data_IF_703283340932
#
_entry.id   IF_703283340932
#
_cell.length_a   1.000
_cell.length_b   1.000
_cell.length_c   1.000
_cell.angle_alpha   90.00
_cell.angle_beta   90.00
_cell.angle_gamma   90.00
#
_symmetry.space_group_name_H-M   'P 1'
#
loop_
_entity.id
_entity.type
_entity.pdbx_description
1 polymer ?
#
# COMPACT_ATOMS: atom_id res chain seq x y z
N UNK A 1 7.15 5.30 -13.19
CA UNK A 1 5.77 6.53 -13.51
C UNK A 1 5.47 7.45 -11.96
N UNK A 2 4.95 7.00 -10.97
CA UNK A 2 4.45 7.96 -9.88
C UNK A 2 5.66 8.69 -9.54
N UNK A 3 6.77 8.15 -9.47
CA UNK A 3 8.04 9.03 -8.92
C UNK A 3 8.19 10.09 -9.96
N UNK A 4 8.60 9.53 -11.29
CA UNK A 4 8.36 10.50 -12.13
C UNK A 4 7.40 11.98 -11.65
N UNK A 5 6.50 11.66 -12.01
CA UNK A 5 4.80 12.47 -11.97
C UNK A 5 5.66 13.28 -9.88
N UNK A 6 5.73 12.62 -9.28
CA UNK A 6 5.97 13.51 -7.90
C UNK A 6 7.24 14.32 -7.91
N UNK A 7 8.26 14.19 -8.66
CA UNK A 7 9.40 14.68 -9.03
C UNK A 7 9.17 16.17 -9.84
N UNK A 8 8.34 15.54 -11.04
CA UNK A 8 8.04 17.01 -12.21
C UNK A 8 6.71 17.33 -12.35
N UNK A 9 5.82 16.91 -11.59
CA UNK A 9 4.64 17.90 -11.71
C UNK A 9 3.53 18.13 -10.53
N UNK A 10 4.47 17.26 -9.34
CA UNK A 10 3.49 17.68 -8.08
C UNK A 10 3.06 18.72 -8.05
N UNK A 11 1.80 18.58 -7.35
CA UNK A 11 0.38 20.11 -7.33
C UNK A 11 -0.15 20.21 -8.51
N UNK A 12 0.14 19.26 -9.96
CA UNK A 12 -0.24 19.64 -10.70
C UNK A 12 -1.97 19.37 -11.04
N UNK A 13 -3.01 19.74 -11.15
CA UNK A 13 -4.21 19.60 -11.27
C UNK A 13 -4.64 18.56 -12.66
N UNK A 14 -5.60 17.97 -12.59
CA UNK A 14 -5.84 17.18 -14.23
C UNK A 14 -5.41 16.66 -14.93
N UNK A 15 -4.49 15.70 -14.48
CA UNK A 15 -3.11 14.64 -15.17
C UNK A 15 -4.02 13.67 -15.00
N UNK A 16 -3.79 12.58 -16.16
CA UNK A 16 -4.58 11.45 -16.74
C UNK A 16 -3.31 10.92 -17.32
N UNK A 17 -3.38 9.32 -17.15
CA UNK A 17 -2.06 8.27 -17.53
C UNK A 17 -3.29 7.39 -19.03
N UNK A 18 -2.51 7.73 -19.92
CA UNK A 18 -2.71 6.87 -21.17
C UNK A 18 -2.39 5.61 -20.95
N UNK A 19 -3.16 4.40 -20.90
CA UNK A 19 -2.67 3.17 -21.21
C UNK A 19 -2.82 3.01 -22.20
N UNK A 20 -1.17 2.45 -23.29
CA UNK A 20 -1.62 2.56 -24.59
C UNK A 20 -0.87 1.11 -24.96
N UNK A 21 -1.82 0.63 -26.08
CA UNK A 21 -1.11 -0.39 -26.81
C UNK A 21 0.04 -0.56 -27.44
N UNK A 22 1.50 -0.70 -27.50
CA UNK A 22 2.37 -0.28 -28.15
C UNK A 22 2.29 -1.37 -29.54
N UNK A 23 1.54 -2.30 -29.41
CA UNK A 23 1.38 -2.67 -31.29
C UNK A 23 0.57 -2.18 -31.92
N UNK A 24 -0.22 -1.20 -31.06
CA UNK A 24 -0.91 -0.29 -32.50
C UNK A 24 -0.19 0.47 -32.66
N UNK A 25 0.35 1.60 -31.87
CA UNK A 25 0.97 2.97 -32.21
C UNK A 25 1.94 2.98 -33.57
N UNK A 26 1.83 3.89 -34.28
CA UNK A 26 2.21 4.31 -35.83
C UNK A 26 3.28 5.17 -35.45
N UNK A 27 3.68 5.88 -34.51
CA UNK A 27 4.98 6.47 -34.36
C UNK A 27 5.89 5.28 -33.66
N UNK A 28 7.23 5.54 -34.19
CA UNK A 28 7.98 5.02 -33.51
C UNK A 28 8.47 4.62 -32.04
N UNK A 29 8.54 3.39 -30.96
CA UNK A 29 8.45 2.88 -29.88
C UNK A 29 10.33 2.68 -29.41
N UNK A 30 11.05 3.64 -28.57
CA UNK A 30 12.12 3.07 -27.99
C UNK A 30 12.28 2.66 -26.58
N UNK A 31 13.38 2.21 -26.27
CA UNK A 31 13.14 2.08 -25.25
C UNK A 31 14.78 2.90 -24.45
N UNK A 32 14.41 4.03 -24.04
CA UNK A 32 16.53 4.47 -23.61
C UNK A 32 15.85 5.12 -22.60
N UNK A 33 17.38 5.67 -21.74
CA UNK A 33 17.91 5.60 -20.49
C UNK A 33 16.87 7.12 -20.05
N UNK A 34 16.79 7.61 -19.04
CA UNK A 34 15.79 8.81 -18.91
C UNK A 34 17.13 9.86 -19.40
N UNK A 35 16.32 11.23 -19.33
CA UNK A 35 17.76 12.18 -19.60
C UNK A 35 17.55 12.99 -18.60
N UNK A 36 19.07 13.19 -18.22
CA UNK A 36 19.22 14.05 -17.41
C UNK A 36 19.38 15.73 -17.46
N UNK A 37 18.46 16.11 -16.16
CA UNK A 37 18.19 17.86 -16.47
C UNK A 37 19.46 18.51 -16.59
N UNK A 38 20.48 17.89 -15.59
CA UNK A 38 22.08 18.54 -15.73
C UNK A 38 22.76 17.81 -17.20
N UNK A 39 22.00 17.35 -17.77
CA UNK A 39 22.83 16.80 -19.00
C UNK A 39 24.24 15.82 -18.73
N UNK A 40 24.37 15.38 -17.96
CA UNK A 40 24.58 13.96 -17.16
C UNK A 40 24.72 13.05 -18.48
N UNK A 41 25.53 11.68 -19.05
CA UNK A 41 25.24 10.87 -19.65
C UNK A 41 24.98 9.80 -18.83
N UNK A 42 23.39 9.15 -19.32
CA UNK A 42 23.21 7.83 -18.94
C UNK A 42 24.32 6.97 -18.26
N UNK A 43 23.87 6.37 -16.97
CA UNK A 43 24.31 5.42 -16.26
C UNK A 43 24.32 4.35 -16.80
N UNK A 44 25.21 2.96 -16.65
CA UNK A 44 25.43 1.62 -17.21
C UNK A 44 23.99 0.70 -16.63
N UNK A 45 23.79 1.21 -15.60
CA UNK A 45 22.56 0.57 -14.66
C UNK A 45 21.31 1.09 -14.72
N UNK A 46 20.62 2.54 -15.15
CA UNK A 46 20.22 3.07 -15.55
C UNK A 46 18.55 2.45 -16.27
N UNK A 47 17.33 2.25 -15.81
CA UNK A 47 16.33 1.65 -16.29
C UNK A 47 16.17 2.31 -17.39
N UNK A 48 15.75 1.21 -18.66
CA UNK A 48 14.80 1.82 -19.99
C UNK A 48 13.84 2.33 -19.72
N UNK A 49 13.32 3.43 -20.28
CA UNK A 49 11.45 4.00 -20.82
C UNK A 49 11.36 3.96 -21.50
N UNK A 50 9.96 3.87 -21.89
CA UNK A 50 9.96 4.03 -23.38
C UNK A 50 9.43 5.59 -23.89
N UNK A 51 9.83 5.80 -24.73
CA UNK A 51 9.62 7.15 -25.41
C UNK A 51 8.96 6.79 -27.03
N UNK A 52 8.27 7.58 -27.17
CA UNK A 52 7.51 7.85 -28.35
C UNK A 52 7.77 8.73 -29.38
N UNK A 53 8.55 8.77 -30.24
CA UNK A 53 8.83 9.97 -31.31
C UNK A 53 7.67 10.08 -32.44
N UNK A 54 6.62 10.56 -32.07
CA UNK A 54 5.52 11.13 -32.77
C UNK A 54 4.46 11.26 -32.00
N UNK A 55 3.46 11.86 -32.60
CA UNK A 55 1.54 11.64 -31.91
C UNK A 55 1.01 10.26 -31.66
N UNK A 56 0.53 9.73 -30.25
CA UNK A 56 0.18 9.24 -30.19
C UNK A 56 -1.52 8.71 -31.00
N UNK A 57 -1.54 7.89 -31.69
CA UNK A 57 -2.91 7.36 -32.47
C UNK A 57 -4.08 7.18 -31.16
N UNK A 58 -5.30 7.75 -32.06
CA UNK A 58 -6.00 7.09 -30.66
C UNK A 58 -6.52 5.84 -30.60
N UNK A 59 -6.95 4.73 -31.57
CA UNK A 59 -7.00 3.38 -31.33
C UNK A 59 -6.33 2.68 -31.13
N UNK A 60 -4.78 3.21 -30.35
CA UNK A 60 -3.59 2.47 -29.72
C UNK A 60 -3.74 2.76 -27.98
N UNK A 61 -4.61 4.18 -27.51
CA UNK A 61 -5.01 4.28 -26.16
C UNK A 61 -6.25 3.15 -25.81
N UNK A 62 -5.71 2.28 -25.17
CA UNK A 62 -6.29 1.66 -24.29
C UNK A 62 -7.89 2.10 -23.30
N UNK A 63 -7.33 2.59 -22.74
CA UNK A 63 -7.55 3.68 -21.28
C UNK A 63 -7.37 5.06 -20.88
N UNK A 64 -7.76 5.48 -20.53
CA UNK A 64 -7.37 7.23 -19.87
C UNK A 64 -7.97 6.68 -18.73
N UNK A 65 -7.09 6.93 -17.64
CA UNK A 65 -6.93 6.65 -16.31
C UNK A 65 -6.75 8.24 -15.05
N UNK A 66 -7.75 8.44 -14.75
CA UNK A 66 -7.87 9.90 -14.08
C UNK A 66 -6.57 9.94 -12.79
N UNK A 67 -5.81 10.38 -13.18
CA UNK A 67 -4.51 10.63 -12.42
C UNK A 67 -3.92 11.98 -11.08
N UNK A 68 -4.86 12.06 -10.30
CA UNK A 68 -5.27 13.26 -9.34
C UNK A 68 -4.09 13.32 -8.30
N UNK A 69 -3.41 14.20 -7.96
CA UNK A 69 -2.41 14.28 -6.45
C UNK A 69 -3.60 14.54 -5.62
N UNK A 70 -2.82 14.39 -4.03
CA UNK A 70 -3.76 14.43 -3.10
C UNK A 70 -3.56 16.03 -2.80
N UNK A 71 -3.82 16.22 -1.46
CA UNK A 71 -3.99 17.66 -0.73
C UNK A 71 -2.51 18.42 -0.49
N UNK A 72 -1.86 17.36 -0.62
CA UNK A 72 -0.21 17.41 -0.19
C UNK A 72 0.68 17.92 -1.96
N UNK A 73 -0.25 17.39 -3.01
CA UNK A 73 0.14 17.73 -4.15
C UNK A 73 0.89 16.44 -4.76
N UNK A 74 0.94 15.29 -3.72
CA UNK A 74 1.24 14.15 -4.13
C UNK A 74 0.61 13.13 -5.10
N UNK A 75 1.48 12.73 -6.06
CA UNK A 75 0.28 11.28 -6.73
C UNK A 75 1.31 9.92 -6.29
N UNK A 76 0.15 8.92 -6.18
CA UNK A 76 -0.71 7.82 -5.93
C UNK A 76 -0.87 6.97 -7.34
N UNK A 77 -0.17 5.74 -7.23
CA UNK A 77 -0.85 4.53 -8.39
C UNK A 77 -1.76 4.66 -7.93
N UNK A 78 -2.71 4.73 -9.25
CA UNK A 78 -4.15 4.32 -9.48
C UNK A 78 -4.29 3.25 -9.65
N UNK A 79 -5.49 2.48 -8.55
CA UNK A 79 -5.73 1.23 -8.38
C UNK A 79 -5.95 0.43 -9.81
N UNK A 80 -6.51 1.15 -10.73
CA UNK A 80 -6.27 0.25 -11.74
C UNK A 80 -4.77 0.36 -12.78
N UNK A 81 -3.45 0.87 -12.42
CA UNK A 81 -2.23 0.18 -12.77
C UNK A 81 -1.45 -0.73 -11.67
N UNK A 82 -2.18 -1.21 -10.83
CA UNK A 82 -2.10 -2.30 -10.30
C UNK A 82 -1.76 -3.43 -10.58
N UNK A 83 -0.67 -4.28 -10.55
CA UNK A 83 -0.73 -5.77 -11.28
C UNK A 83 -0.86 -6.55 -10.03
N UNK A 84 -1.57 -6.68 -9.14
CA UNK A 84 -2.05 -7.29 -8.15
C UNK A 84 -3.80 -6.92 -7.62
N UNK A 85 -4.53 -7.58 -7.49
CA UNK A 85 -5.58 -7.59 -6.64
C UNK A 85 -5.37 -7.63 -5.02
N UNK A 86 -6.63 -6.51 -4.13
CA UNK A 86 -6.68 -6.60 -2.39
C UNK A 86 -8.03 -7.47 -2.34
N UNK A 87 -7.49 -8.70 -1.72
CA UNK A 87 -8.97 -9.28 -1.46
C UNK A 87 -9.08 -9.40 0.05
N UNK A 88 -10.22 -9.61 0.36
CA UNK A 88 -10.49 -9.67 2.19
C UNK A 88 -9.98 -11.34 2.27
N UNK A 89 -8.95 -11.75 3.17
CA UNK A 89 -8.31 -13.14 3.76
C UNK A 89 -9.73 -13.79 3.59
N UNK A 90 -10.36 -13.43 4.09
CA UNK A 90 -11.39 -14.65 4.48
C UNK A 90 -11.96 -15.33 2.84
N UNK A 91 -12.16 -14.17 2.12
CA UNK A 91 -12.54 -14.70 1.12
C UNK A 91 -11.69 -15.98 -0.18
N UNK A 92 -10.62 -15.61 0.43
CA UNK A 92 -9.09 -16.15 0.06
C UNK A 92 -8.49 -17.36 0.71
N UNK A 93 -9.04 -17.95 1.58
CA UNK A 93 -8.45 -19.61 2.26
C UNK A 93 -7.41 -20.15 1.79
N UNK A 94 -7.46 -20.21 0.63
CA UNK A 94 -5.63 -20.80 0.07
C UNK A 94 -4.49 -19.70 0.87
N UNK A 95 -4.74 -18.86 0.72
CA UNK A 95 -3.74 -17.79 1.34
C UNK A 95 -3.52 -17.93 2.60
N UNK A 96 -4.05 -18.61 3.59
CA UNK A 96 -3.82 -18.41 5.28
C UNK A 96 -3.06 -19.25 5.82
N UNK A 97 -2.50 -20.23 5.26
CA UNK A 97 -0.88 -20.58 5.76
C UNK A 97 0.18 -19.54 5.41
N UNK A 98 0.11 -19.24 4.31
CA UNK A 98 1.31 -18.13 3.88
C UNK A 98 1.26 -17.39 4.60
N UNK A 99 -0.19 -16.38 4.62
CA UNK A 99 -0.25 -15.23 5.37
C UNK A 99 0.03 -15.47 6.54
N UNK A 100 -0.15 -16.20 7.43
CA UNK A 100 0.04 -16.56 8.51
C UNK A 100 1.74 -17.26 8.78
N UNK A 101 2.43 -17.86 8.08
CA UNK A 101 3.73 -17.67 8.34
C UNK A 101 4.33 -16.82 7.41
N UNK A 102 4.27 -15.59 7.36
CA UNK A 102 4.30 -14.12 7.21
C UNK A 102 4.27 -13.70 8.18
N UNK A 103 2.82 -13.46 9.08
CA UNK A 103 3.00 -12.69 10.32
C UNK A 103 3.83 -13.43 11.92
N UNK A 104 3.78 -14.86 11.59
CA UNK A 104 4.96 -15.35 12.74
C UNK A 104 6.41 -14.24 12.02
N UNK A 105 7.04 -15.19 11.08
CA UNK A 105 8.11 -14.75 10.51
C UNK A 105 8.80 -12.77 10.84
N UNK A 106 7.79 -12.27 10.73
CA UNK A 106 8.34 -10.38 10.67
C UNK A 106 7.52 -10.13 12.16
N UNK A 107 6.77 -10.58 13.13
CA UNK A 107 6.68 -10.22 14.23
C UNK A 107 6.99 -10.86 15.25
N UNK A 108 8.00 -11.70 15.07
CA UNK A 108 7.85 -13.53 16.25
C UNK A 108 9.00 -12.74 17.23
N UNK A 109 9.68 -11.47 17.11
CA UNK A 109 10.21 -11.08 18.35
C UNK A 109 9.58 -9.96 18.79
N UNK A 110 7.91 -9.91 18.79
CA UNK A 110 7.95 -8.88 19.74
C UNK A 110 6.17 -10.01 19.84
N UNK A 111 5.87 -10.39 19.12
CA UNK A 111 4.59 -11.79 19.92
C UNK A 111 4.94 -13.03 19.68
N UNK A 112 5.97 -13.20 20.84
CA UNK A 112 6.56 -15.17 20.94
C UNK A 112 5.98 -16.05 20.95
N UNK A 113 4.43 -15.66 21.58
CA UNK A 113 3.56 -16.72 22.00
C UNK A 113 2.85 -16.84 20.44
N UNK A 114 2.71 -16.11 19.60
CA UNK A 114 2.34 -16.34 18.57
C UNK A 114 2.64 -17.54 17.47
N UNK A 115 1.78 -18.31 16.74
CA UNK A 115 1.67 -19.27 16.02
C UNK A 115 1.23 -19.33 14.94
N UNK A 116 1.53 -19.99 13.99
CA UNK A 116 0.48 -20.25 12.75
C UNK A 116 -0.57 -20.70 12.78
N UNK A 117 -0.93 -21.14 13.53
CA UNK A 117 -2.66 -21.41 13.77
C UNK A 117 -3.16 -20.40 14.46
N UNK A 118 -2.38 -19.41 15.43
CA UNK A 118 -3.24 -18.45 15.87
C UNK A 118 -3.44 -17.22 14.83
N UNK A 119 -2.87 -17.11 13.48
CA UNK A 119 -2.86 -16.33 12.65
C UNK A 119 -4.05 -17.24 11.91
N UNK A 120 -3.83 -18.50 11.58
CA UNK A 120 -4.95 -19.16 10.71
C UNK A 120 -6.37 -19.24 11.64
N UNK A 121 -6.82 -18.95 12.74
CA UNK A 121 -7.60 -18.99 13.48
C UNK A 121 -8.13 -17.46 13.65
N UNK A 122 -7.22 -16.48 13.59
CA UNK A 122 -7.49 -15.12 12.93
C UNK A 122 -8.39 -14.84 12.27
N UNK A 123 -7.55 -15.39 10.96
CA UNK A 123 -8.21 -15.19 9.34
C UNK A 123 -9.56 -16.13 9.37
N UNK A 124 -9.82 -17.14 10.15
CA UNK A 124 -10.67 -17.67 9.99
C UNK A 124 -12.12 -16.85 10.89
N UNK A 125 -11.78 -16.29 11.76
CA UNK A 125 -12.72 -15.23 12.18
C UNK A 125 -13.03 -13.73 11.69
N UNK A 126 -12.65 -13.87 10.51
CA UNK A 126 -12.64 -12.51 9.77
C UNK A 126 -13.97 -11.65 9.82
N UNK A 127 -14.60 -10.61 10.02
CA UNK A 127 -15.76 -10.05 9.87
C UNK A 127 -16.19 -9.49 11.58
N UNK A 128 -17.06 -9.64 12.23
CA UNK A 128 -17.28 -10.28 13.79
C UNK A 128 -17.04 -11.83 14.61
N UNK A 129 -16.02 -11.59 15.18
CA UNK A 129 -16.09 -12.82 16.34
C UNK A 129 -16.00 -12.12 17.33
N UNK A 130 -17.06 -12.40 18.15
CA UNK A 130 -16.84 -12.57 20.03
C UNK A 130 -17.25 -10.92 20.11
N UNK A 131 -17.83 -9.99 19.34
CA UNK A 131 -17.46 -8.94 19.92
C UNK A 131 -16.17 -7.75 19.04
N UNK A 132 -15.70 -8.58 18.98
CA UNK A 132 -14.43 -8.32 18.19
C UNK A 132 -14.12 -8.40 16.94
N UNK A 133 -13.60 -7.08 16.15
CA UNK A 133 -13.43 -7.14 15.10
C UNK A 133 -11.91 -6.83 14.41
N UNK A 134 -11.92 -8.43 13.16
CA UNK A 134 -11.00 -8.40 12.34
C UNK A 134 -11.13 -8.65 10.98
N UNK A 135 -10.24 -7.34 10.42
CA UNK A 135 -10.70 -7.41 8.56
C UNK A 135 -9.07 -7.60 8.48
N UNK A 136 -8.47 -8.52 7.64
CA UNK A 136 -7.13 -8.67 6.90
C UNK A 136 -7.29 -8.91 5.59
N UNK A 137 -6.66 -7.97 4.74
CA UNK A 137 -6.98 -7.51 3.35
C UNK A 137 -5.11 -8.10 2.72
N UNK A 138 -5.32 -8.57 1.66
CA UNK A 138 -4.19 -9.44 1.17
C UNK A 138 -3.77 -9.01 -0.15
N UNK A 139 -2.80 -8.60 -0.73
CA UNK A 139 -2.27 -8.10 -2.19
C UNK A 139 -1.82 -9.37 -3.25
N UNK A 140 -2.51 -9.73 -3.94
CA UNK A 140 -2.30 -10.97 -4.56
C UNK A 140 -1.70 -10.63 -6.18
N UNK A 141 -0.78 -11.13 -6.53
CA UNK A 141 0.14 -10.66 -8.10
C UNK A 141 -0.59 -11.22 -9.28
N UNK A 142 -0.79 -11.30 -10.27
CA UNK A 142 -0.96 -12.07 -11.55
C UNK A 142 -0.44 -13.62 -11.54
N UNK A 143 0.35 -13.97 -10.63
CA UNK A 143 0.34 -15.55 -10.27
C UNK A 143 -0.24 -16.06 -8.99
N UNK A 144 -1.18 -15.36 -9.13
CA UNK A 144 -2.25 -15.86 -7.47
C UNK A 144 -1.10 -15.96 -6.26
N UNK A 145 -0.09 -15.23 -6.10
CA UNK A 145 1.01 -15.20 -5.15
C UNK A 145 0.94 -13.76 -4.31
N UNK A 146 0.61 -14.49 -2.66
CA UNK A 146 0.56 -13.52 -1.79
C UNK A 146 1.72 -12.16 -1.53
N UNK A 147 1.16 -11.00 -1.76
CA UNK A 147 2.58 -9.99 -2.03
C UNK A 147 2.95 -8.84 -0.98
N UNK A 148 1.71 -8.65 -0.24
CA UNK A 148 1.42 -7.77 0.95
C UNK A 148 0.04 -8.23 1.79
N UNK A 149 -0.10 -7.24 2.75
CA UNK A 149 -1.49 -7.45 3.59
C UNK A 149 -1.48 -5.85 4.34
N UNK A 150 -2.44 -6.19 5.11
CA UNK A 150 -2.86 -5.17 6.21
C UNK A 150 -3.70 -5.70 6.82
N UNK A 151 -4.17 -5.47 8.11
CA UNK A 151 -5.16 -5.95 8.98
C UNK A 151 -5.47 -4.46 10.03
N UNK A 152 -7.19 -4.92 9.69
CA UNK A 152 -8.03 -3.99 10.37
C UNK A 152 -8.55 -4.69 11.92
N UNK A 153 -8.27 -4.35 13.29
CA UNK A 153 -8.28 -4.62 14.01
C UNK A 153 -8.99 -4.35 15.34
N UNK A 154 -9.71 -4.46 15.77
CA UNK A 154 -10.19 -3.91 17.76
C UNK A 154 -9.04 -3.38 18.46
N UNK A 155 -8.30 -3.97 18.56
CA UNK A 155 -7.25 -3.97 19.63
C UNK A 155 -5.51 -4.93 18.89
N UNK A 156 -4.54 -4.38 19.00
CA UNK A 156 -2.98 -4.59 18.32
C UNK A 156 -2.44 -4.49 19.42
N UNK A 157 -2.83 -4.72 20.49
CA UNK A 157 -2.34 -5.66 21.68
C UNK A 157 -1.31 -4.72 22.38
N UNK A 158 -1.06 -3.81 21.97
CA UNK A 158 -0.23 -2.52 22.49
C UNK A 158 -0.16 -2.20 24.34
N UNK A 159 0.39 -2.54 25.34
CA UNK A 159 0.54 -2.94 26.36
C UNK A 159 0.02 -1.44 26.93
N UNK A 160 -1.29 -1.49 27.70
CA UNK A 160 -1.78 0.15 28.30
C UNK A 160 -2.13 1.49 27.19
N UNK A 161 -2.13 1.00 26.60
CA UNK A 161 -2.96 1.98 25.21
C UNK A 161 -4.26 2.51 25.89
N UNK A 162 -4.37 3.86 25.67
CA UNK A 162 -5.73 4.43 26.16
C UNK A 162 -6.61 4.56 24.69
N UNK A 163 -5.96 4.19 24.09
CA UNK A 163 -6.68 4.66 21.93
C UNK A 163 -7.75 3.72 22.29
N UNK A 164 -9.26 3.95 22.06
CA UNK A 164 -10.07 3.24 21.99
C UNK A 164 -10.02 2.59 20.75
N UNK A 165 -9.01 2.33 19.70
CA UNK A 165 -9.09 1.45 18.24
C UNK A 165 -10.10 2.56 17.64
N UNK A 166 -10.24 1.34 16.42
CA UNK A 166 -9.62 0.24 16.03
C UNK A 166 -8.24 0.71 15.31
N UNK A 167 -7.42 -0.53 15.80
CA UNK A 167 -6.02 -0.71 14.50
C UNK A 167 -5.61 -0.86 13.43
N UNK A 168 -4.95 -0.19 12.86
CA UNK A 168 -4.08 -0.48 11.51
C UNK A 168 -2.76 -1.68 11.80
N UNK A 169 -3.20 -2.72 11.88
CA UNK A 169 -1.89 -3.11 12.10
C UNK A 169 -1.51 -3.63 10.97
N UNK A 170 -0.43 -5.06 11.32
CA UNK A 170 0.16 -6.35 10.19
C UNK A 170 0.27 -5.40 8.99
N UNK A 171 1.01 -4.45 9.07
CA UNK A 171 1.11 -3.67 7.30
C UNK A 171 2.36 -4.68 6.94
N UNK A 172 2.21 -5.46 5.98
CA UNK A 172 3.57 -6.20 5.39
C UNK A 172 3.86 -5.84 3.71
N UNK A 173 4.50 -5.63 3.60
CA UNK A 173 5.36 -6.03 1.51
C UNK A 173 6.46 -6.83 1.79
N UNK A 174 6.60 -7.71 0.79
CA UNK A 174 7.70 -8.89 0.52
C UNK A 174 8.57 -7.87 0.24
N UNK A 175 9.91 -7.97 0.14
CA UNK A 175 11.09 -7.77 -0.22
C UNK A 175 11.35 -7.09 -1.92
N UNK A 176 10.25 -8.10 -2.55
CA UNK A 176 10.87 -8.07 -3.87
C UNK A 176 9.55 -7.10 -4.46
N UNK A 177 8.80 -6.93 -3.86
CA UNK A 177 7.17 -5.99 -4.24
C UNK A 177 7.24 -5.08 -3.33
N UNK A 178 7.97 -4.48 -2.29
CA UNK A 178 8.38 -2.78 -2.29
C UNK A 178 8.85 -1.79 -3.25
N UNK A 179 8.30 -0.82 -3.14
CA UNK A 179 8.30 0.39 -3.34
C UNK A 179 7.45 0.13 -5.07
N UNK A 180 6.60 -0.31 -4.68
CA UNK A 180 5.34 -1.12 -6.40
C UNK A 180 4.14 -0.67 -5.77
N UNK A 181 4.15 0.10 -4.62
CA UNK A 181 2.85 0.54 -4.24
C UNK A 181 1.96 -0.77 -3.24
N UNK A 182 2.23 -1.39 -3.23
CA UNK A 182 1.36 -3.09 -2.27
C UNK A 182 1.03 -2.46 -1.15
N UNK A 183 2.01 -2.12 -0.42
CA UNK A 183 1.50 -1.17 1.13
C UNK A 183 0.93 0.15 0.99
N UNK A 184 0.92 0.82 0.16
CA UNK A 184 -0.11 1.77 0.27
C UNK A 184 -1.46 1.17 -0.33
N UNK A 185 -1.63 0.25 -1.47
CA UNK A 185 -3.22 -0.07 -1.55
C UNK A 185 -3.78 -0.77 -0.66
N UNK A 186 -3.03 -1.93 -0.09
CA UNK A 186 -3.54 -2.76 1.46
C UNK A 186 -4.07 -1.76 2.65
N UNK A 187 -3.18 -0.32 2.72
CA UNK A 187 -4.05 0.36 3.95
C UNK A 187 -4.74 1.37 3.21
N UNK A 188 -5.20 2.19 2.13
CA UNK A 188 -6.34 2.55 1.67
C UNK A 188 -7.08 1.54 1.67
N UNK A 189 -6.71 0.30 0.97
CA UNK A 189 -8.47 -0.52 1.56
C UNK A 189 -8.48 -0.50 2.76
N UNK A 190 -7.84 -0.64 3.84
CA UNK A 190 -8.50 -0.71 5.32
C UNK A 190 -8.95 0.83 5.49
N UNK A 191 -8.19 1.71 5.45
CA UNK A 191 -9.11 3.55 5.50
C UNK A 191 -10.38 3.47 4.61
N UNK A 192 -10.71 2.80 3.57
CA UNK A 192 -12.30 2.86 2.41
C UNK A 192 -12.98 1.59 3.49
N UNK A 193 -12.29 0.85 4.12
CA UNK A 193 -13.05 0.32 5.30
C UNK A 193 -13.80 0.93 6.25
N UNK A 194 -13.10 1.39 6.88
CA UNK A 194 -12.85 2.03 8.24
C UNK A 194 -14.24 3.14 7.95
N UNK A 195 -13.89 3.53 6.51
CA UNK A 195 -15.12 4.74 6.34
C UNK A 195 -16.50 3.97 6.24
N UNK A 196 -16.32 2.70 5.55
CA UNK A 196 -17.33 2.16 5.30
C UNK A 196 -18.16 1.57 6.72
N UNK A 197 -17.78 1.46 7.82
CA UNK A 197 -17.68 1.16 8.83
C UNK A 197 -18.51 2.31 10.16
N UNK A 198 -18.22 3.62 9.05
CA UNK A 198 -18.56 4.66 10.16
C UNK A 198 -17.98 5.22 10.77
N UNK A 199 -16.10 4.69 10.82
CA UNK A 199 -15.53 4.53 12.25
C UNK A 199 -15.12 6.16 12.25
N UNK A 200 -14.61 7.18 13.01
CA UNK A 200 -14.47 8.36 13.59
C UNK A 200 -12.73 8.32 13.15
N UNK A 201 -11.91 7.30 13.51
CA UNK A 201 -10.68 7.50 13.30
C UNK A 201 -10.24 6.34 13.08
N UNK A 202 -8.80 5.83 12.67
CA UNK A 202 -7.94 4.52 13.02
C UNK A 202 -6.87 4.79 13.42
N UNK A 203 -5.30 3.84 14.53
CA UNK A 203 -5.11 3.92 15.05
C UNK A 203 -3.91 3.08 14.40
N UNK A 204 -2.32 3.58 14.30
CA UNK A 204 -1.16 2.48 14.29
C UNK A 204 -0.23 2.92 15.09
N UNK A 205 0.91 1.99 15.48
CA UNK A 205 2.01 2.42 16.34
C UNK A 205 3.17 1.84 14.80
N UNK A 206 4.41 2.58 15.12
CA UNK A 206 5.16 2.25 14.71
C UNK A 206 6.81 2.78 14.88
N UNK A 207 8.45 1.88 14.56
CA UNK A 207 9.00 2.03 15.13
C UNK A 207 10.19 2.88 14.28
N UNK A 208 9.53 2.69 12.81
CA UNK A 208 10.51 3.43 11.83
C UNK A 208 9.86 3.88 10.45
N UNK A 209 8.15 3.68 10.50
CA UNK A 209 7.99 4.14 9.07
C UNK A 209 7.21 5.54 9.52
N UNK A 210 7.33 6.25 10.05
CA UNK A 210 6.66 7.81 11.24
C UNK A 210 6.19 8.51 9.78
N UNK A 211 7.52 8.71 9.14
CA UNK A 211 7.13 9.71 7.71
C UNK A 211 6.45 9.34 6.43
N UNK A 212 6.72 7.78 6.17
CA UNK A 212 5.90 7.28 5.62
C UNK A 212 4.23 7.51 5.54
N UNK A 213 3.90 6.97 7.07
CA UNK A 213 2.42 7.19 7.41
C UNK A 213 2.01 9.11 7.60
N UNK A 214 2.91 9.51 7.93
CA UNK A 214 3.16 10.97 8.17
C UNK A 214 2.51 11.40 6.19
N UNK A 215 2.87 11.43 5.45
CA UNK A 215 2.66 11.84 4.61
C UNK A 215 1.16 10.99 3.36
N UNK A 216 0.98 10.19 4.43
CA UNK A 216 -0.25 9.92 4.01
C UNK A 216 -1.49 10.48 5.24
N UNK A 217 -1.37 11.80 5.79
CA UNK A 217 -1.90 12.05 6.16
C UNK A 217 -2.31 11.83 7.80
N UNK A 218 -1.50 10.79 8.53
CA UNK A 218 -1.47 10.59 9.79
C UNK A 218 -1.09 11.28 10.56
N UNK A 219 -1.61 11.49 11.68
CA UNK A 219 -0.75 12.70 12.59
C UNK A 219 -0.39 11.46 13.93
N UNK A 220 0.81 12.07 14.47
CA UNK A 220 1.88 11.56 15.69
C UNK A 220 0.58 11.99 16.70
N UNK A 221 0.41 11.09 17.54
CA UNK A 221 -0.34 11.36 18.88
C UNK A 221 0.62 11.13 19.91
N UNK A 222 1.62 10.67 20.07
CA UNK A 222 2.55 10.21 21.74
C UNK A 222 3.34 8.91 21.04
N UNK A 223 4.20 9.12 22.01
CA UNK A 223 5.36 8.03 22.03
C UNK A 223 5.36 6.96 22.79
N UNK A 224 5.77 5.81 22.78
CA UNK A 224 5.40 4.82 23.47
C UNK A 224 7.18 3.41 23.32
N UNK A 225 6.77 2.37 24.03
CA UNK A 225 7.57 1.78 24.37
C UNK A 225 7.38 0.13 24.16
N UNK A 226 7.56 -0.51 22.77
CA UNK A 226 7.00 -1.88 23.08
C UNK A 226 8.36 -2.97 23.44
N UNK A 227 8.34 -3.38 24.16
CA UNK A 227 9.76 -4.95 24.10
C UNK A 227 11.09 -3.99 23.95
N UNK A 228 11.04 -2.86 24.59
CA UNK A 228 12.19 -2.03 24.85
C UNK A 228 12.69 -1.24 23.41
N UNK A 229 11.54 -1.07 22.56
CA UNK A 229 12.05 -0.56 21.58
C UNK A 229 10.86 0.61 21.37
N UNK A 230 11.24 1.77 21.14
CA UNK A 230 10.48 3.00 21.15
C UNK A 230 9.33 3.05 19.70
N UNK A 231 7.99 3.22 20.02
CA UNK A 231 7.24 3.22 19.14
C UNK A 231 6.88 4.46 19.06
N UNK A 232 5.95 5.30 17.62
CA UNK A 232 5.29 6.41 17.24
C UNK A 232 4.01 5.86 17.56
N UNK A 233 2.93 6.21 18.18
CA UNK A 233 1.50 5.98 18.08
C UNK A 233 0.71 7.19 17.23
N UNK A 234 -0.10 6.60 16.14
CA UNK A 234 0.02 7.42 15.50
C UNK A 234 -1.76 7.43 15.13
N UNK A 235 -2.49 8.34 14.73
CA UNK A 235 -3.64 8.31 14.29
C UNK A 235 -4.37 9.08 12.69
N UNK A 236 -5.27 8.59 12.38
CA UNK A 236 -5.88 9.34 10.93
C UNK A 236 -7.20 9.44 11.34
N UNK A 237 -7.58 10.50 11.23
CA UNK A 237 -9.27 10.99 11.51
C UNK A 237 -9.39 10.76 9.90
N UNK A 238 -10.82 10.48 10.40
CA UNK A 238 -11.54 9.75 9.04
C UNK A 238 -12.99 11.12 8.90
N UNK A 239 -13.03 11.74 7.79
CA UNK A 239 -14.08 12.71 8.04
C UNK A 239 -15.33 12.28 7.82
N UNK A 240 -15.98 12.67 7.86
CA UNK A 240 -17.26 11.93 8.04
C UNK A 240 -18.16 12.40 6.57
#
# INVERSE_FOLDING_TARGET
>A
MVDVANKYYRGTSNMVLLNVDPTKLTSELKFEPPAHIDGSPALPHESLFPHIYGPINLDAVIEVIDFPCDKQGEFIAPPQLNTFAIVNIADAPQHWQRAAELSVAEWKEIFTEDSVQTYIDLYGRAGTYAGRFVETYVAINENGELIGMATLVDDDELPNAPEPGPWLAAVLTLPPNRAQGVASAVVQRIVQRAHQLGLPAIYLYTSDQQQWYANKGWKPLRETELNGIAHTVMILRLAN
#
